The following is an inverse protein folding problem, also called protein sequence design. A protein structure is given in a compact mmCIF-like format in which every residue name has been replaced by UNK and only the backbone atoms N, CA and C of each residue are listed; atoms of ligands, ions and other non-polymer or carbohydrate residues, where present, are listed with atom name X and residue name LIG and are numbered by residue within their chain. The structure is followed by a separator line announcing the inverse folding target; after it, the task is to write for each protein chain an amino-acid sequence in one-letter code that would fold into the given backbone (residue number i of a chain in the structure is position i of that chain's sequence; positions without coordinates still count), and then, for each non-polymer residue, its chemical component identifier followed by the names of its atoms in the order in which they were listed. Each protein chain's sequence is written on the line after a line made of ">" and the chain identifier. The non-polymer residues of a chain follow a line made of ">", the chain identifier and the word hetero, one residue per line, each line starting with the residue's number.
data_IF_026794598982
#
_entry.id   IF_026794598982
#
_cell.length_a   1.000
_cell.length_b   1.000
_cell.length_c   1.000
_cell.angle_alpha   90.00
_cell.angle_beta   90.00
_cell.angle_gamma   90.00
#
_symmetry.space_group_name_H-M   'P 1'
#
loop_
_entity.id
_entity.type
_entity.pdbx_description
1 polymer ?
#
# COMPACT_ATOMS: atom_id res chain seq x y z
N UNK A 1 -1.82 19.74 -12.52
CA UNK A 1 -0.77 19.02 -13.19
C UNK A 1 -1.43 17.97 -14.20
N UNK A 2 -1.38 17.24 -15.17
CA UNK A 2 -2.16 16.28 -15.60
C UNK A 2 -0.81 15.47 -15.53
N UNK A 3 -1.01 14.15 -15.18
CA UNK A 3 0.17 13.10 -14.39
C UNK A 3 0.30 12.85 -16.00
N UNK A 4 1.51 13.21 -16.07
CA UNK A 4 2.46 12.52 -17.85
C UNK A 4 3.59 11.75 -17.78
N UNK A 5 4.50 11.66 -16.50
CA UNK A 5 5.41 11.16 -16.48
C UNK A 5 5.14 10.39 -14.57
N UNK A 6 6.13 9.29 -14.85
CA UNK A 6 6.25 8.75 -13.21
C UNK A 6 6.64 9.45 -12.34
N UNK A 7 7.51 10.71 -12.47
CA UNK A 7 8.16 11.71 -11.71
C UNK A 7 6.85 12.54 -11.08
N UNK A 8 5.50 12.56 -11.49
CA UNK A 8 4.31 12.90 -10.77
C UNK A 8 3.63 12.39 -9.78
N UNK A 9 3.92 10.97 -9.82
CA UNK A 9 3.63 10.13 -8.78
C UNK A 9 4.43 10.82 -7.47
N UNK A 10 3.61 11.43 -6.31
CA UNK A 10 4.78 11.66 -5.34
C UNK A 10 4.51 10.94 -3.98
N UNK A 11 3.70 9.91 -4.26
CA UNK A 11 3.17 8.98 -2.58
C UNK A 11 2.82 7.75 -3.18
N UNK A 12 3.07 6.33 -2.64
CA UNK A 12 2.62 5.37 -2.33
C UNK A 12 2.18 5.10 -0.91
N UNK A 13 1.26 4.17 -0.73
CA UNK A 13 0.87 3.65 0.35
C UNK A 13 1.49 2.33 0.11
N UNK A 14 2.23 1.62 0.12
CA UNK A 14 2.39 0.07 -0.07
C UNK A 14 1.94 -1.26 0.38
N UNK A 15 1.45 -0.79 1.77
CA UNK A 15 0.78 -2.55 2.79
C UNK A 15 1.17 -1.44 3.98
N UNK A 16 0.66 -2.12 4.85
CA UNK A 16 0.53 -3.65 4.50
C UNK A 16 -1.36 -4.08 4.51
N UNK A 17 -1.46 -5.77 3.76
CA UNK A 17 -3.18 -6.02 3.53
C UNK A 17 -3.32 -6.69 5.10
N UNK A 18 -4.62 -5.75 5.51
CA UNK A 18 -5.47 -5.65 6.67
C UNK A 18 -4.96 -5.04 8.21
N UNK A 19 -4.58 -3.72 7.47
CA UNK A 19 -3.68 -3.11 8.39
C UNK A 19 -4.14 -1.38 8.28
N UNK A 20 -5.71 -1.53 8.06
CA UNK A 20 -6.27 -0.06 7.91
C UNK A 20 -6.38 0.78 6.43
N UNK A 21 -5.76 0.21 5.77
CA UNK A 21 -5.39 0.72 4.28
C UNK A 21 -7.07 1.31 3.59
N UNK A 22 -7.84 0.32 3.83
CA UNK A 22 -9.27 1.43 3.50
C UNK A 22 -9.50 2.42 3.92
N UNK A 23 -9.82 1.91 5.32
CA UNK A 23 -9.57 3.49 5.75
C UNK A 23 -8.82 4.84 5.63
N UNK A 24 -7.56 4.84 5.53
CA UNK A 24 -6.81 5.71 4.85
C UNK A 24 -7.33 6.08 3.57
N UNK A 25 -7.15 5.18 2.58
CA UNK A 25 -7.77 5.23 1.42
C UNK A 25 -8.88 6.23 1.66
N UNK A 26 -10.34 6.00 2.19
CA UNK A 26 -11.27 6.68 2.30
C UNK A 26 -11.07 8.40 3.08
N UNK A 27 -9.80 7.87 3.89
CA UNK A 27 -10.09 9.51 4.25
C UNK A 27 -8.76 10.87 3.69
N UNK A 28 -7.93 9.65 2.58
CA UNK A 28 -7.59 10.64 1.71
C UNK A 28 -8.28 11.17 0.83
N UNK A 29 -9.01 10.55 0.26
CA UNK A 29 -9.63 11.03 -0.59
C UNK A 29 -10.57 12.01 -0.33
N UNK A 30 -11.04 12.42 0.92
CA UNK A 30 -11.69 13.66 1.65
C UNK A 30 -10.69 14.79 1.52
N UNK A 31 -9.53 14.97 1.24
CA UNK A 31 -8.80 16.01 0.98
C UNK A 31 -8.49 16.52 -0.19
N UNK A 32 -9.11 17.80 -0.64
CA UNK A 32 -8.88 18.23 -1.80
C UNK A 32 -7.91 18.50 -2.75
N UNK A 33 -6.47 18.36 -2.10
CA UNK A 33 -5.30 18.96 -2.79
C UNK A 33 -4.33 17.16 -2.82
N UNK A 34 -5.17 16.29 -2.47
CA UNK A 34 -5.33 14.79 -2.49
C UNK A 34 -5.40 14.20 -3.80
N UNK A 35 -4.94 13.31 -4.54
CA UNK A 35 -5.57 12.53 -6.16
C UNK A 35 -5.15 11.03 -5.47
N UNK A 36 -5.87 10.45 -5.35
CA UNK A 36 -6.42 8.81 -5.63
C UNK A 36 -7.15 8.14 -6.80
N UNK A 37 -6.36 7.08 -7.72
CA UNK A 37 -7.11 6.54 -8.73
C UNK A 37 -8.86 5.96 -8.37
N UNK A 38 -9.49 6.21 -8.91
CA UNK A 38 -11.86 6.01 -8.48
C UNK A 38 -11.06 4.22 -7.95
N UNK A 39 -10.40 3.56 -8.84
CA UNK A 39 -10.07 2.14 -8.44
C UNK A 39 -9.05 2.26 -7.13
N UNK A 40 -8.88 1.56 -6.03
CA UNK A 40 -8.11 2.15 -4.95
C UNK A 40 -6.76 1.19 -4.73
N UNK A 41 -6.75 0.11 -5.90
CA UNK A 41 -5.54 -0.92 -6.24
C UNK A 41 -5.46 -1.12 -7.83
N UNK A 42 -4.20 -0.64 -8.46
CA UNK A 42 -3.78 -1.21 -10.20
C UNK A 42 -3.73 -2.39 -10.22
N UNK A 43 -2.79 -2.76 -9.16
CA UNK A 43 -2.12 -4.00 -9.24
C UNK A 43 -1.19 -4.30 -10.08
N UNK A 44 -0.48 -3.11 -10.46
CA UNK A 44 0.81 -2.62 -11.72
C UNK A 44 1.43 -3.52 -10.96
N UNK A 45 2.75 -3.28 -10.11
CA UNK A 45 3.89 -3.63 -9.93
C UNK A 45 3.76 -4.98 -9.17
N UNK A 46 2.78 -5.57 -8.58
CA UNK A 46 2.38 -7.00 -7.79
C UNK A 46 1.59 -8.38 -9.13
N UNK A 47 1.42 -7.69 -9.69
CA UNK A 47 0.58 -8.30 -11.06
C UNK A 47 0.36 -8.30 -12.22
N UNK A 48 0.31 -6.82 -12.26
CA UNK A 48 0.16 -6.39 -14.29
C UNK A 48 1.30 -5.73 -14.39
N UNK A 49 2.49 -5.90 -14.12
CA UNK A 49 3.58 -5.05 -14.82
C UNK A 49 3.91 -5.24 -16.32
N UNK A 50 3.22 -6.21 -16.81
CA UNK A 50 3.12 -6.51 -18.40
C UNK A 50 2.46 -5.40 -18.90
N UNK A 51 1.11 -4.82 -18.39
CA UNK A 51 0.65 -4.00 -19.21
C UNK A 51 1.81 -2.56 -19.72
N UNK A 52 2.91 -2.40 -18.83
CA UNK A 52 3.74 -1.21 -18.98
C UNK A 52 3.44 -0.42 -18.53
N UNK A 53 4.31 0.61 -18.23
CA UNK A 53 3.94 2.22 -17.55
C UNK A 53 2.60 2.99 -17.85
N UNK A 54 3.14 3.19 -18.94
CA UNK A 54 1.68 4.33 -19.79
C UNK A 54 0.45 3.57 -19.35
N UNK A 55 0.10 2.30 -19.00
CA UNK A 55 -1.11 1.55 -18.66
C UNK A 55 -1.53 2.06 -17.33
N UNK A 56 -0.20 2.65 -16.30
CA UNK A 56 -0.30 2.57 -14.81
C UNK A 56 -0.60 4.07 -15.02
N UNK A 57 0.03 5.40 -15.50
CA UNK A 57 0.13 6.60 -15.53
C UNK A 57 -1.20 6.61 -16.22
N UNK A 58 -2.01 5.98 -16.75
CA UNK A 58 -3.28 6.01 -17.10
C UNK A 58 -4.69 6.42 -16.32
N UNK A 59 -3.84 5.53 -15.00
CA UNK A 59 -4.93 5.50 -13.46
C UNK A 59 -4.87 6.48 -13.38
N UNK A 60 -4.13 7.76 -13.20
CA UNK A 60 -3.81 9.37 -12.92
C UNK A 60 -4.42 10.41 -13.29
N UNK A 61 -4.78 9.42 -14.97
CA UNK A 61 -4.99 11.24 -15.84
C UNK A 61 -6.03 11.92 -15.50
N UNK A 62 -6.97 11.46 -14.45
CA UNK A 62 -7.75 12.87 -14.04
C UNK A 62 -7.59 13.63 -12.85
N UNK A 63 -6.17 13.29 -12.38
CA UNK A 63 -5.20 14.62 -11.51
C UNK A 63 -5.34 15.70 -12.12
N UNK A 64 -5.11 16.95 -11.47
CA UNK A 64 -5.47 18.43 -12.07
C UNK A 64 -4.60 19.20 -11.37
N UNK A 65 -4.14 20.07 -11.72
CA UNK A 65 -2.98 21.20 -11.37
C UNK A 65 -3.25 21.47 -9.25
N UNK A 66 -4.40 21.70 -9.06
CA UNK A 66 -4.59 21.68 -7.77
C UNK A 66 -4.72 20.29 -6.39
N UNK A 67 -4.30 19.20 -6.89
CA UNK A 67 -3.44 18.25 -6.19
C UNK A 67 -2.34 18.18 -6.14
N UNK A 68 -2.00 18.54 -4.86
CA UNK A 68 -0.62 18.71 -4.70
C UNK A 68 0.25 17.25 -4.10
N UNK A 69 -0.54 16.36 -4.08
CA UNK A 69 0.19 14.79 -3.39
C UNK A 69 -0.73 14.06 -4.55
N UNK A 70 -0.25 13.56 -5.22
CA UNK A 70 -0.52 12.38 -6.34
C UNK A 70 -0.52 10.87 -6.10
N UNK A 71 -1.07 9.96 -5.57
CA UNK A 71 -0.42 8.36 -5.17
C UNK A 71 -1.73 7.19 -5.58
N UNK A 72 -1.27 6.25 -4.91
CA UNK A 72 -1.75 5.40 -5.02
C UNK A 72 -1.87 4.73 -3.48
N UNK A 73 -2.72 3.94 -3.37
CA UNK A 73 -2.66 2.77 -2.25
C UNK A 73 -3.32 1.25 -2.99
N UNK A 74 -2.50 0.59 -2.52
CA UNK A 74 -1.92 -0.90 -3.21
C UNK A 74 -1.15 -1.75 -2.13
N UNK A 75 -1.77 -2.84 -1.62
CA UNK A 75 -1.10 -3.35 -0.45
C UNK A 75 -0.82 -4.93 -0.40
N UNK A 76 -0.19 -4.71 -1.94
CA UNK A 76 0.53 -5.71 -2.46
C UNK A 76 2.54 -4.92 -2.62
N UNK A 77 2.09 -3.71 -2.77
CA UNK A 77 3.35 -3.24 -3.03
C UNK A 77 4.50 -3.58 -2.04
N UNK A 78 4.24 -3.48 -0.96
CA UNK A 78 5.11 -4.12 0.10
C UNK A 78 6.26 -5.58 0.14
N UNK A 79 5.73 -6.47 -1.09
CA UNK A 79 6.32 -7.64 -1.23
C UNK A 79 7.61 -7.37 -1.48
N UNK A 80 8.41 -8.04 -2.00
CA UNK A 80 9.80 -8.59 -2.28
C UNK A 80 9.97 -8.05 -3.46
N UNK A 81 8.57 -9.25 -4.67
CA UNK A 81 9.03 -8.83 -5.83
C UNK A 81 8.30 -7.71 -6.38
N UNK A 82 7.38 -6.81 -5.62
CA UNK A 82 6.80 -5.38 -6.23
C UNK A 82 8.25 -4.47 -6.55
N UNK A 83 8.70 -4.08 -5.20
CA UNK A 83 9.98 -3.78 -4.55
C UNK A 83 10.94 -3.04 -5.79
N UNK A 84 11.24 -3.58 -6.30
CA UNK A 84 12.37 -3.35 -7.21
C UNK A 84 11.76 -2.75 -8.85
N UNK A 85 10.48 -3.39 -8.68
CA UNK A 85 9.78 -2.56 -10.50
C UNK A 85 9.23 -1.46 -10.17
N UNK A 86 9.05 -1.25 -8.30
CA UNK A 86 8.93 0.55 -8.28
C UNK A 86 9.86 1.21 -8.51
N UNK A 87 10.48 0.94 -7.98
CA UNK A 87 12.37 2.02 -7.56
C UNK A 87 12.92 2.45 -9.10
N UNK A 88 12.41 0.92 -9.94
CA UNK A 88 13.05 1.05 -11.29
C UNK A 88 12.10 2.45 -12.17
N UNK A 89 10.72 2.63 -11.74
CA UNK A 89 9.97 3.80 -12.10
C UNK A 89 9.71 4.51 -11.48
N UNK A 90 9.71 4.58 -10.15
CA UNK A 90 9.38 5.61 -8.81
C UNK A 90 10.42 6.26 -8.05
N UNK A 91 11.45 5.84 -8.67
CA UNK A 91 12.58 6.07 -7.28
C UNK A 91 13.01 7.18 -6.68
N UNK A 92 11.72 8.10 -6.40
CA UNK A 92 11.98 9.68 -5.85
C UNK A 92 10.81 9.48 -4.96
N UNK A 93 9.28 8.35 -5.13
CA UNK A 93 8.52 8.56 -4.63
C UNK A 93 8.57 8.21 -3.06
N UNK A 94 7.84 8.96 -2.15
CA UNK A 94 7.30 8.96 -0.42
C UNK A 94 6.27 7.78 -0.56
N UNK A 95 6.74 6.77 0.36
CA UNK A 95 6.39 5.69 1.11
C UNK A 95 6.26 5.58 1.82
N UNK A 96 4.52 4.91 2.12
CA UNK A 96 3.72 4.62 4.02
C UNK A 96 3.33 3.10 3.39
N UNK A 97 4.10 2.39 4.95
CA UNK A 97 3.84 1.05 5.22
C UNK A 97 3.09 1.06 6.77
N UNK A 98 2.03 0.82 6.76
CA UNK A 98 1.25 0.47 7.79
C UNK A 98 1.51 -1.12 8.49
N UNK A 99 1.72 -1.52 9.30
CA UNK A 99 2.13 -2.35 9.96
C UNK A 99 1.14 -3.27 10.92
N UNK A 100 0.60 -3.87 11.17
CA UNK A 100 -0.28 -4.46 13.17
C UNK A 100 0.54 -5.81 13.05
N UNK A 101 0.39 -6.01 14.18
CA UNK A 101 0.50 -7.14 15.44
C UNK A 101 0.44 -8.51 13.96
N UNK A 102 1.02 -9.25 13.74
CA UNK A 102 0.86 -10.08 12.48
C UNK A 102 0.52 -11.00 12.72
N UNK A 103 0.01 -11.52 13.56
CA UNK A 103 -1.28 -12.55 14.21
C UNK A 103 -2.70 -12.37 14.07
N UNK A 104 -2.46 -10.79 14.46
CA UNK A 104 -3.91 -10.46 14.17
C UNK A 104 -4.07 -10.24 12.70
N UNK A 105 -2.76 -9.71 12.01
CA UNK A 105 -3.06 -9.58 10.49
C UNK A 105 -3.74 -10.67 9.65
N UNK A 106 -3.11 -11.98 10.10
CA UNK A 106 -3.03 -12.95 9.42
C UNK A 106 -4.59 -13.72 9.93
N UNK A 107 -5.21 -13.45 10.82
CA UNK A 107 -6.36 -13.33 11.17
C UNK A 107 -7.59 -13.16 10.68
N UNK A 108 -7.50 -11.46 10.62
CA UNK A 108 -8.00 -10.56 9.83
C UNK A 108 -8.23 -10.58 8.25
N UNK A 109 -6.93 -11.34 8.02
CA UNK A 109 -7.05 -12.41 6.22
C UNK A 109 -7.78 -13.21 5.77
N UNK A 110 -7.48 -14.01 6.56
CA UNK A 110 -8.50 -15.61 7.27
C UNK A 110 -9.73 -14.86 7.07
N UNK A 111 -10.37 -14.31 7.93
CA UNK A 111 -11.86 -14.15 8.55
C UNK A 111 -12.32 -13.74 7.42
N UNK A 112 -11.60 -12.84 6.17
CA UNK A 112 -11.80 -11.52 5.25
C UNK A 112 -12.29 -12.86 3.95
N UNK A 113 -11.05 -13.72 3.98
CA UNK A 113 -10.99 -15.16 2.35
C UNK A 113 -12.20 -15.99 3.03
N UNK A 114 -12.35 -16.48 4.43
CA UNK A 114 -13.10 -17.57 4.62
C UNK A 114 -14.77 -17.82 3.70
N UNK A 115 -15.28 -16.70 3.48
CA UNK A 115 -16.06 -16.67 2.79
C UNK A 115 -16.22 -17.66 1.32
N UNK A 116 -14.72 -17.10 0.18
CA UNK A 116 -14.19 -17.64 -0.49
C UNK A 116 -13.60 -18.68 -0.53
N UNK A 117 -13.31 -19.13 0.68
CA UNK A 117 -12.47 -20.48 0.75
C UNK A 117 -13.53 -21.71 1.04
N UNK A 118 -12.41 -22.71 0.91
CA UNK A 118 -12.70 -24.03 1.84
C UNK A 118 -12.42 -24.76 3.00
N UNK A 119 -11.85 -23.14 3.96
CA UNK A 119 -11.07 -23.48 5.22
C UNK A 119 -12.15 -22.75 6.34
N UNK A 120 -12.14 -24.17 7.12
CA UNK A 120 -13.20 -24.47 8.45
C UNK A 120 -12.79 -23.54 9.43
N UNK A 121 -11.07 -23.80 9.60
CA UNK A 121 -10.46 -23.58 10.72
C UNK A 121 -9.20 -22.63 10.13
N UNK A 122 -8.59 -21.66 11.13
CA UNK A 122 -7.51 -21.33 11.02
C UNK A 122 -6.30 -21.72 10.92
N UNK A 123 -6.43 -22.62 11.21
CA UNK A 123 -4.93 -23.65 11.18
C UNK A 123 -5.13 -24.39 9.80
N UNK A 124 -6.40 -24.88 9.01
CA UNK A 124 -6.22 -25.26 8.19
C UNK A 124 -6.01 -24.61 6.89
N UNK A 125 -6.24 -23.05 7.30
CA UNK A 125 -5.86 -21.90 6.60
C UNK A 125 -4.05 -21.58 6.44
N UNK A 126 -3.77 -21.63 7.71
CA UNK A 126 -2.72 -21.52 7.19
C UNK A 126 -1.64 -22.62 6.66
N UNK A 127 -1.92 -24.21 6.96
CA UNK A 127 -1.62 -25.05 6.23
C UNK A 127 -1.71 -24.82 4.91
N UNK A 128 -2.68 -24.14 4.27
CA UNK A 128 -3.10 -24.50 2.88
C UNK A 128 -2.45 -22.82 2.20
N UNK A 129 -2.39 -22.07 2.68
CA UNK A 129 -1.85 -21.08 2.06
C UNK A 129 -0.71 -20.34 3.42
N UNK A 130 0.21 -20.59 3.15
CA UNK A 130 1.58 -19.92 3.67
C UNK A 130 1.64 -18.20 3.77
N UNK A 131 1.16 -17.84 2.59
CA UNK A 131 0.67 -16.26 2.31
C UNK A 131 0.02 -15.45 3.24
N UNK A 132 -0.72 -16.25 3.85
CA UNK A 132 -1.43 -15.77 5.70
C UNK A 132 -0.05 -15.50 6.45
N UNK A 133 1.16 -16.36 6.64
CA UNK A 133 1.85 -15.68 7.22
C UNK A 133 2.85 -14.79 7.11
N UNK A 134 3.64 -15.21 5.93
CA UNK A 134 4.52 -14.49 5.22
C UNK A 134 4.45 -13.32 5.04
N UNK A 135 3.22 -12.76 4.62
CA UNK A 135 2.51 -10.93 4.33
C UNK A 135 2.83 -10.50 6.05
N UNK A 136 3.09 -11.01 6.91
CA UNK A 136 3.31 -10.20 8.31
C UNK A 136 5.13 -11.13 8.50
N UNK A 137 5.78 -10.96 7.61
CA UNK A 137 7.23 -11.14 8.16
C UNK A 137 8.10 -9.81 7.33
N UNK A 138 7.39 -8.78 7.95
CA UNK A 138 7.43 -7.13 7.71
C UNK A 138 9.00 -7.22 7.53
N UNK A 139 10.08 -7.87 8.46
CA UNK A 139 11.31 -7.71 8.40
C UNK A 139 12.15 -7.72 7.18
N UNK A 140 12.06 -8.87 6.05
CA UNK A 140 11.89 -9.15 4.86
C UNK A 140 11.79 -8.29 4.04
N UNK A 141 10.69 -7.80 4.23
CA UNK A 141 9.90 -6.25 3.76
C UNK A 141 10.65 -5.27 3.71
N UNK A 142 10.96 -4.86 4.98
CA UNK A 142 11.55 -3.63 4.95
C UNK A 142 12.86 -3.82 4.74
N UNK A 143 14.03 -4.91 5.02
CA UNK A 143 14.96 -5.02 4.41
C UNK A 143 15.36 -4.71 2.58
N UNK A 144 14.22 -5.80 2.05
CA UNK A 144 14.40 -5.38 0.77
C UNK A 144 14.28 -3.80 0.22
N UNK A 145 13.36 -3.56 0.75
CA UNK A 145 12.81 -2.09 0.59
C UNK A 145 13.97 -0.73 1.13
N UNK A 146 14.58 -0.83 2.19
CA UNK A 146 15.42 -0.07 2.20
C UNK A 146 17.25 -0.42 1.39
N UNK A 147 16.94 -1.57 0.54
CA UNK A 147 18.00 -1.37 -0.19
C UNK A 147 17.89 -0.91 -1.52
N UNK A 148 16.43 -0.24 -1.91
CA UNK A 148 15.98 0.30 -2.97
C UNK A 148 15.95 2.22 -3.09
N UNK A 149 15.16 2.46 -1.41
CA UNK A 149 14.82 3.52 -1.06
C UNK A 149 15.52 3.94 0.22
N UNK A 150 16.01 5.47 0.27
CA UNK A 150 16.47 6.03 1.56
C UNK A 150 15.52 5.67 2.50
N UNK A 151 16.16 5.61 3.61
CA UNK A 151 15.21 5.64 5.07
C UNK A 151 13.95 7.07 5.38
N UNK A 152 14.38 7.62 4.81
CA UNK A 152 13.72 9.23 5.08
C UNK A 152 12.08 9.05 3.86
N UNK A 153 12.64 8.29 3.13
CA UNK A 153 11.69 8.41 2.04
C UNK A 153 10.50 7.34 2.46
N UNK A 154 10.20 6.58 3.64
CA UNK A 154 9.43 5.63 4.26
C UNK A 154 8.85 6.02 5.41
N UNK A 155 8.25 6.34 5.51
CA UNK A 155 6.80 6.29 6.66
C UNK A 155 6.63 5.30 7.10
N UNK A 156 6.85 4.38 8.12
CA UNK A 156 6.27 3.06 8.97
C UNK A 156 5.43 3.87 9.93
N UNK A 157 4.27 3.29 10.12
CA UNK A 157 3.15 3.15 10.69
C UNK A 157 2.44 2.37 11.41
N UNK A 158 1.90 2.21 12.62
CA UNK A 158 1.28 1.38 13.52
C UNK A 158 -0.50 1.53 13.29
N UNK A 159 -0.80 -0.12 13.11
CA UNK A 159 -2.56 0.01 13.02
C UNK A 159 -2.67 0.42 14.13
N UNK A 160 -2.35 0.05 15.84
CA UNK A 160 -2.62 0.40 16.92
C UNK A 160 -2.37 1.95 16.60
N UNK A 161 -1.97 2.43 16.11
CA UNK A 161 -2.25 4.44 16.59
C UNK A 161 -3.60 4.69 15.60
N UNK A 162 -3.70 4.32 14.83
CA UNK A 162 -4.97 4.16 14.03
C UNK A 162 -5.89 4.67 14.68
N UNK A 163 -6.60 3.14 15.92
CA UNK A 163 -7.10 3.12 16.76
C UNK A 163 -6.85 3.93 18.12
N UNK A 164 -5.99 4.29 18.02
CA UNK A 164 -5.97 5.16 19.10
C UNK A 164 -6.12 6.68 19.13
N UNK A 165 -5.66 7.09 18.05
CA UNK A 165 -6.06 8.43 17.75
C UNK A 165 -5.85 8.77 16.43
N UNK A 166 -6.93 8.25 15.31
CA UNK A 166 -7.08 8.50 14.38
C UNK A 166 -7.02 9.75 13.88
N UNK A 167 -7.08 10.38 13.91
CA UNK A 167 -6.68 12.33 14.06
C UNK A 167 -5.18 12.29 13.47
N UNK A 168 -4.59 12.07 14.96
CA UNK A 168 -3.09 12.10 14.93
C UNK A 168 -2.19 11.66 13.80
N UNK A 169 -3.00 9.80 13.50
CA UNK A 169 -2.48 9.29 12.56
C UNK A 169 -2.34 9.71 11.21
N UNK A 170 -3.82 10.27 10.91
CA UNK A 170 -4.05 10.80 9.59
C UNK A 170 -3.42 12.58 9.37
N UNK A 171 -3.02 13.35 10.43
CA UNK A 171 -1.91 13.87 10.68
C UNK A 171 -0.56 14.09 10.43
N UNK A 172 0.07 12.59 10.59
CA UNK A 172 1.37 11.87 10.56
C UNK A 172 1.51 11.88 9.31
N UNK A 173 -0.09 11.27 8.28
CA UNK A 173 -0.02 10.43 6.77
C UNK A 173 0.22 12.02 6.06
N UNK A 174 -0.44 13.26 6.55
CA UNK A 174 -0.48 14.56 5.76
C UNK A 174 0.75 15.08 5.80
N UNK A 175 1.40 14.92 6.90
CA UNK A 175 2.74 16.06 7.32
C UNK A 175 4.16 15.21 6.19
N UNK A 176 4.26 14.22 5.85
CA UNK A 176 4.77 13.51 4.69
C UNK A 176 4.60 13.16 3.07
#
# INVERSE_FOLDING_TARGET
>A
MQVKEASDITFLMIGCQRCGTTWTDAALREHPEVFLPIKKQSYFFDRKYDKGIEWYLSKFSAASDDHLAVGEIATGYCLPQAIPLMAKHLPHVKLLMVMRNPIERAYSNFQSRQAESNWSTFEEAIASDPDLLERGQYIDQIDELLTYYDRDQVLFLLYDDLHTNDQEYLNTVRSE
#
